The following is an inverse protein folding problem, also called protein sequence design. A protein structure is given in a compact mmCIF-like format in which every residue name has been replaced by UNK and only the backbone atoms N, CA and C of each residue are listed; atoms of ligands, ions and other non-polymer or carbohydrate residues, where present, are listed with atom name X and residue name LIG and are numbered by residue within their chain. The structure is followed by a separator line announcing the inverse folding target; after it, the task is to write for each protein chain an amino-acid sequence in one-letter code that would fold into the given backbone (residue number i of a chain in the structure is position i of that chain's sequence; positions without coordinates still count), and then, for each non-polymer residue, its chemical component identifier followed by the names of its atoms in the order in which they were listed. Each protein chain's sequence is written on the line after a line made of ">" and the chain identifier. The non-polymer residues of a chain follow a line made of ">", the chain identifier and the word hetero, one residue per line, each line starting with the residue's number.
data_IF_346830907149
#
_entry.id   IF_346830907149
#
_cell.length_a   1.000
_cell.length_b   1.000
_cell.length_c   1.000
_cell.angle_alpha   90.00
_cell.angle_beta   90.00
_cell.angle_gamma   90.00
#
_symmetry.space_group_name_H-M   'P 1'
#
loop_
_entity.id
_entity.type
_entity.pdbx_description
1 polymer ?
#
# COMPACT_ATOMS: atom_id res chain seq x y z
N UNK A 1 20.53 -43.97 10.57
CA UNK A 1 21.04 -42.94 9.61
C UNK A 1 19.69 -41.88 9.74
N UNK A 2 18.87 -42.64 8.29
CA UNK A 2 17.75 -41.59 8.16
C UNK A 2 17.41 -40.83 8.74
N UNK A 3 16.80 -41.60 10.18
CA UNK A 3 15.77 -40.72 11.28
C UNK A 3 16.87 -39.46 11.75
N UNK A 4 17.93 -39.01 11.98
CA UNK A 4 18.59 -38.18 12.36
C UNK A 4 18.22 -37.15 11.22
N UNK A 5 19.06 -37.28 10.21
CA UNK A 5 19.33 -36.49 9.24
C UNK A 5 17.91 -36.01 9.02
N UNK A 6 16.15 -36.63 9.02
CA UNK A 6 15.11 -36.00 9.10
C UNK A 6 14.20 -34.88 10.25
N UNK A 7 15.69 -35.60 11.11
CA UNK A 7 15.34 -34.43 12.19
C UNK A 7 15.94 -33.20 12.30
N UNK A 8 17.31 -33.53 11.91
CA UNK A 8 18.17 -31.95 11.64
C UNK A 8 17.25 -31.25 10.34
N UNK A 9 16.58 -31.83 8.99
CA UNK A 9 16.13 -31.02 8.29
C UNK A 9 15.10 -30.11 8.38
N UNK A 10 14.24 -31.22 9.62
CA UNK A 10 13.14 -29.76 10.29
C UNK A 10 13.57 -28.99 11.27
N UNK A 11 14.46 -29.06 12.09
CA UNK A 11 15.28 -28.23 13.30
C UNK A 11 15.70 -27.09 12.16
N UNK A 12 16.56 -27.36 10.90
CA UNK A 12 16.81 -26.23 10.36
C UNK A 12 15.51 -25.61 9.63
N UNK A 13 14.50 -26.02 8.83
CA UNK A 13 13.20 -25.14 8.25
C UNK A 13 12.98 -24.51 9.34
N UNK A 14 12.57 -24.82 11.11
CA UNK A 14 11.82 -24.19 11.69
C UNK A 14 13.06 -22.85 12.61
N UNK A 15 14.48 -23.10 11.92
CA UNK A 15 14.85 -21.88 12.57
C UNK A 15 14.78 -20.56 11.79
N UNK A 16 15.09 -21.37 10.27
CA UNK A 16 15.20 -20.60 8.59
C UNK A 16 13.28 -19.48 9.27
N UNK A 17 12.39 -20.33 9.19
CA UNK A 17 11.28 -19.75 9.43
C UNK A 17 10.60 -18.60 10.54
N UNK A 18 11.41 -19.21 11.65
CA UNK A 18 11.29 -18.17 12.49
C UNK A 18 12.19 -16.77 12.38
N UNK A 19 13.35 -17.13 11.46
CA UNK A 19 14.10 -15.64 11.25
C UNK A 19 13.10 -14.99 10.23
N UNK A 20 12.79 -15.97 9.08
CA UNK A 20 11.92 -14.87 8.31
C UNK A 20 10.46 -14.27 8.68
N UNK A 21 9.98 -14.83 9.41
CA UNK A 21 8.72 -14.70 9.82
C UNK A 21 8.82 -13.70 10.76
N UNK A 22 9.88 -13.13 11.61
CA UNK A 22 10.17 -12.16 12.11
C UNK A 22 10.26 -10.60 11.42
N UNK A 23 10.23 -10.52 10.54
CA UNK A 23 10.01 -9.37 9.96
C UNK A 23 8.90 -9.50 8.69
N UNK A 24 8.34 -10.50 8.78
CA UNK A 24 6.82 -10.72 8.14
C UNK A 24 5.70 -10.11 8.56
N UNK A 25 5.13 -9.16 8.16
CA UNK A 25 3.62 -8.55 8.72
C UNK A 25 2.69 -9.82 8.10
N UNK A 26 1.99 -10.41 9.36
CA UNK A 26 0.94 -11.39 8.62
C UNK A 26 -0.29 -10.01 7.94
N UNK A 27 -0.92 -10.44 6.59
CA UNK A 27 -1.73 -9.61 6.10
C UNK A 27 -2.50 -10.45 5.37
N UNK A 28 -3.77 -10.33 6.20
CA UNK A 28 -4.98 -11.07 5.61
C UNK A 28 -6.18 -10.20 5.20
N UNK A 29 -6.54 -11.07 3.91
CA UNK A 29 -7.73 -10.59 3.36
C UNK A 29 -8.72 -10.90 3.47
N UNK A 30 -10.05 -10.80 3.72
CA UNK A 30 -11.20 -11.42 3.24
C UNK A 30 -12.34 -11.28 2.00
N UNK A 31 -12.87 -12.22 1.65
CA UNK A 31 -13.65 -12.24 0.80
C UNK A 31 -14.77 -10.79 0.42
N UNK A 32 -14.58 -10.16 -0.66
CA UNK A 32 -15.33 -9.13 -0.46
C UNK A 32 -14.48 -7.72 -0.41
N UNK A 33 -13.13 -7.57 0.48
CA UNK A 33 -12.48 -6.56 0.60
C UNK A 33 -11.69 -5.98 -0.55
N UNK A 34 -11.66 -4.50 -0.77
CA UNK A 34 -10.94 -3.85 -1.67
C UNK A 34 -9.51 -3.80 -1.75
N UNK A 35 -8.66 -4.02 -2.63
CA UNK A 35 -7.33 -4.17 -2.31
C UNK A 35 -7.01 -3.79 -3.92
N UNK A 36 -5.33 -2.78 -3.63
CA UNK A 36 -4.63 -2.02 -4.45
C UNK A 36 -3.49 -3.63 -4.99
N UNK A 37 -3.74 -3.78 -6.44
CA UNK A 37 -2.83 -4.36 -6.74
C UNK A 37 -1.50 -3.69 -7.67
N UNK A 38 -0.49 -4.87 -7.42
CA UNK A 38 0.87 -4.09 -7.90
C UNK A 38 1.14 -4.81 -8.75
N UNK A 39 1.09 -4.29 -9.86
CA UNK A 39 1.96 -5.18 -11.51
C UNK A 39 3.39 -4.86 -11.63
N UNK A 40 4.11 -5.65 -12.50
CA UNK A 40 5.08 -4.93 -13.16
C UNK A 40 4.90 -4.73 -14.53
N UNK A 41 5.88 -4.01 -15.20
CA UNK A 41 5.48 -2.92 -16.33
C UNK A 41 5.09 -3.04 -17.33
N UNK A 42 5.19 -4.69 -18.04
CA UNK A 42 4.90 -5.77 -18.93
C UNK A 42 3.67 -6.13 -19.00
N UNK A 43 2.71 -6.04 -17.84
CA UNK A 43 1.76 -6.96 -17.09
C UNK A 43 0.26 -5.43 -17.42
N UNK A 44 0.99 -4.82 -17.29
CA UNK A 44 -0.27 -3.41 -17.31
C UNK A 44 -0.64 -3.17 -18.65
N UNK A 45 -2.01 -2.83 -19.47
CA UNK A 45 -2.22 -2.76 -20.30
C UNK A 45 -1.62 -1.64 -21.22
N UNK A 46 -1.56 -1.87 -22.24
CA UNK A 46 -0.29 -0.73 -22.93
C UNK A 46 -1.03 1.05 -22.80
N UNK A 47 -0.26 1.54 -22.63
CA UNK A 47 -0.60 3.09 -22.02
C UNK A 47 -0.57 3.61 -20.39
N UNK A 48 -0.80 2.56 -20.09
CA UNK A 48 -0.71 2.57 -18.15
C UNK A 48 0.39 3.18 -17.54
N UNK A 49 1.48 2.47 -18.19
CA UNK A 49 2.76 3.07 -17.68
C UNK A 49 3.30 4.35 -18.23
N UNK A 50 4.00 5.42 -17.49
CA UNK A 50 4.54 6.80 -17.76
C UNK A 50 5.14 7.31 -16.26
N UNK A 51 6.13 8.04 -16.66
CA UNK A 51 6.93 8.93 -15.58
C UNK A 51 5.91 9.29 -14.27
N UNK A 52 5.82 8.96 -13.42
CA UNK A 52 5.48 9.70 -12.08
C UNK A 52 3.95 8.85 -11.92
N UNK A 53 3.45 8.06 -12.82
CA UNK A 53 2.08 7.68 -12.42
C UNK A 53 2.60 6.36 -11.40
N UNK A 54 1.12 6.24 -10.98
CA UNK A 54 1.28 5.27 -9.56
C UNK A 54 1.48 3.59 -10.43
N UNK A 55 2.10 2.97 -9.56
CA UNK A 55 2.70 1.53 -9.80
C UNK A 55 1.29 0.48 -9.44
N UNK A 56 1.02 1.33 -8.45
CA UNK A 56 -0.42 0.09 -7.82
C UNK A 56 -1.73 0.78 -8.47
N UNK A 57 -2.46 0.01 -8.92
CA UNK A 57 -4.19 -0.06 -10.23
C UNK A 57 -5.30 -0.44 -9.40
N UNK A 58 -6.17 0.09 -9.04
CA UNK A 58 -7.53 -0.10 -8.79
C UNK A 58 -8.08 -0.28 -7.45
N UNK A 59 -8.94 -0.11 -6.61
CA UNK A 59 -9.47 -0.85 -6.06
C UNK A 59 -10.23 -1.89 -6.38
N UNK A 60 -9.46 -3.21 -6.08
CA UNK A 60 -10.53 -4.87 -6.91
C UNK A 60 -10.75 -5.43 -5.87
N UNK A 61 -11.88 -5.72 -5.71
CA UNK A 61 -12.55 -6.67 -5.14
C UNK A 61 -11.86 -8.45 -4.83
N UNK A 62 -11.67 -8.66 -3.76
CA UNK A 62 -11.48 -10.21 -3.58
C UNK A 62 -12.16 -11.19 -3.81
N UNK A 63 -12.36 -11.81 -4.50
CA UNK A 63 -13.18 -12.99 -4.94
C UNK A 63 -12.97 -14.35 -3.88
N UNK A 64 -12.26 -14.56 -3.74
CA UNK A 64 -11.57 -15.85 -3.16
C UNK A 64 -10.51 -16.05 -2.44
N UNK A 65 -10.56 -16.98 -1.71
CA UNK A 65 -9.13 -16.86 -0.44
C UNK A 65 -8.27 -18.13 -0.95
N UNK A 66 -7.65 -18.26 -1.43
CA UNK A 66 -7.13 -19.71 -2.14
C UNK A 66 -6.22 -20.66 -0.88
N UNK A 67 -5.09 -19.69 -0.50
CA UNK A 67 -4.07 -19.65 0.42
C UNK A 67 -4.02 -18.65 1.28
N UNK A 68 -3.91 -19.06 2.43
CA UNK A 68 -2.92 -17.58 3.25
C UNK A 68 -2.09 -16.73 2.29
N UNK A 69 -1.09 -16.73 1.96
CA UNK A 69 -0.37 -16.33 0.29
C UNK A 69 -0.98 -15.69 -0.80
N UNK A 70 -2.35 -16.26 -1.43
CA UNK A 70 -2.63 -16.67 -2.14
C UNK A 70 -4.09 -15.98 -2.82
N UNK A 71 -4.82 -14.95 -3.17
CA UNK A 71 -5.96 -14.76 -3.36
C UNK A 71 -6.54 -14.49 -4.84
N UNK A 72 -7.43 -15.09 -5.16
CA UNK A 72 -7.94 -14.60 -6.21
C UNK A 72 -9.44 -13.10 -6.39
N UNK A 73 -8.73 -12.09 -7.44
CA UNK A 73 -9.19 -10.81 -7.42
C UNK A 73 -9.97 -10.69 -8.96
N UNK A 74 -11.17 -9.79 -8.81
CA UNK A 74 -12.05 -9.42 -9.80
C UNK A 74 -11.05 -8.54 -10.56
N UNK A 75 -10.72 -9.34 -11.63
CA UNK A 75 -9.65 -8.59 -12.77
C UNK A 75 -10.49 -8.20 -14.14
N UNK A 76 -10.38 -7.29 -14.42
CA UNK A 76 -11.27 -7.01 -15.81
C UNK A 76 -10.28 -7.65 -17.09
N UNK A 77 -10.88 -8.17 -17.98
CA UNK A 77 -10.48 -8.83 -19.19
C UNK A 77 -9.36 -8.03 -20.02
N UNK A 78 -8.54 -6.62 -19.68
CA UNK A 78 -7.99 -5.80 -20.41
C UNK A 78 -6.47 -6.05 -19.80
N UNK A 79 -6.32 -7.22 -18.98
CA UNK A 79 -5.05 -7.40 -18.01
C UNK A 79 -4.84 -8.28 -18.68
N UNK A 80 -3.35 -8.59 -18.83
CA UNK A 80 -2.49 -9.98 -19.05
C UNK A 80 -2.34 -10.53 -18.36
N UNK A 81 -2.65 -10.73 -17.27
CA UNK A 81 -2.67 -11.33 -15.89
C UNK A 81 -3.89 -12.54 -15.46
N UNK A 82 -3.43 -13.67 -14.86
CA UNK A 82 -4.42 -14.34 -13.92
C UNK A 82 -4.78 -13.70 -12.53
N UNK A 83 -5.86 -13.83 -12.40
CA UNK A 83 -6.89 -13.11 -11.60
C UNK A 83 -6.58 -14.04 -9.98
N UNK A 84 -5.13 -14.66 -10.29
CA UNK A 84 -4.45 -14.87 -8.96
C UNK A 84 -3.85 -14.32 -8.50
N UNK A 85 -3.04 -13.71 -7.17
CA UNK A 85 -2.08 -12.71 -6.68
C UNK A 85 -1.86 -13.27 -5.44
N UNK A 86 -0.36 -13.36 -5.23
CA UNK A 86 -0.13 -13.43 -4.22
C UNK A 86 -0.20 -11.93 -3.09
N UNK A 87 0.12 -12.49 -1.79
CA UNK A 87 -0.26 -10.85 -0.97
C UNK A 87 0.68 -9.93 -1.09
N UNK A 88 1.78 -10.47 -1.91
CA UNK A 88 3.19 -9.51 -1.28
C UNK A 88 2.80 -8.31 -2.70
N UNK A 89 2.20 -8.79 -3.65
CA UNK A 89 1.46 -8.37 -4.84
C UNK A 89 -0.13 -7.30 -4.52
N UNK A 90 -0.28 -7.02 -3.31
CA UNK A 90 -1.84 -6.59 -2.84
C UNK A 90 -1.26 -6.27 -1.55
N UNK A 91 -2.15 -4.59 -1.88
CA UNK A 91 -2.48 -3.41 -0.88
C UNK A 91 -3.92 -3.42 0.04
N UNK A 92 -3.79 -3.37 0.93
CA UNK A 92 -5.43 -3.46 1.48
C UNK A 92 -5.58 -1.56 1.10
N UNK A 93 -6.81 -1.96 0.42
CA UNK A 93 -7.34 -0.45 0.03
C UNK A 93 -8.43 0.40 1.66
N UNK A 94 -8.17 1.34 1.90
CA UNK A 94 -8.76 1.91 2.96
C UNK A 94 -9.69 3.11 2.23
N UNK A 95 -10.80 3.39 2.41
CA UNK A 95 -11.62 4.28 1.84
C UNK A 95 -11.68 5.75 3.06
N UNK A 96 -10.50 6.80 2.49
CA UNK A 96 -10.62 8.00 3.31
C UNK A 96 -11.82 8.84 3.80
N UNK A 97 -13.37 8.17 3.60
CA UNK A 97 -14.35 8.74 3.70
C UNK A 97 -14.59 8.80 5.44
N UNK A 98 -14.62 8.03 5.83
CA UNK A 98 -14.49 7.89 7.62
C UNK A 98 -14.31 8.81 8.64
N UNK A 99 -13.37 9.92 8.70
CA UNK A 99 -12.68 10.58 9.46
C UNK A 99 -12.91 12.20 9.00
N UNK A 100 -13.52 12.59 8.59
CA UNK A 100 -13.39 14.23 7.94
C UNK A 100 -15.23 14.92 8.86
N UNK A 101 -16.18 14.38 9.32
CA UNK A 101 -17.12 14.90 9.75
C UNK A 101 -17.59 14.77 11.48
N UNK A 102 -16.94 14.11 12.17
CA UNK A 102 -16.79 14.12 13.56
C UNK A 102 -15.92 14.55 14.29
N UNK A 103 -15.80 16.38 14.58
CA UNK A 103 -16.21 17.30 14.82
C UNK A 103 -16.00 19.23 14.27
N UNK A 104 -17.56 18.97 14.10
CA UNK A 104 -18.10 20.46 13.52
C UNK A 104 -19.20 20.38 14.84
N UNK A 105 -19.71 20.78 16.17
CA UNK A 105 -20.54 21.65 16.93
C UNK A 105 -20.18 21.37 18.05
N UNK A 106 -19.64 22.51 18.77
CA UNK A 106 -20.25 23.76 19.05
C UNK A 106 -20.63 23.71 20.42
N UNK A 107 -19.76 24.99 21.02
CA UNK A 107 -19.54 25.28 22.57
C UNK A 107 -18.80 26.17 22.72
N UNK A 108 -19.33 27.99 22.72
CA UNK A 108 -18.62 28.68 22.63
C UNK A 108 -18.99 29.54 23.90
N UNK A 109 -18.28 30.10 24.31
CA UNK A 109 -18.06 31.44 25.02
C UNK A 109 -16.55 32.17 24.83
N UNK A 110 -16.37 33.53 24.61
CA UNK A 110 -15.89 34.43 24.74
C UNK A 110 -15.13 35.04 26.07
N UNK A 111 -13.57 34.79 25.68
CA UNK A 111 -12.86 36.40 26.58
C UNK A 111 -11.48 36.66 25.89
N UNK A 112 -11.09 37.79 25.60
CA UNK A 112 -10.03 38.65 24.65
C UNK A 112 -8.35 38.70 25.15
N UNK A 113 -7.91 38.02 24.14
CA UNK A 113 -6.75 39.01 24.26
C UNK A 113 -6.10 38.74 22.94
N UNK A 114 -5.85 40.19 21.92
CA UNK A 114 -5.14 40.18 21.26
C UNK A 114 -3.73 39.40 20.92
N UNK A 115 -3.45 39.72 19.87
CA UNK A 115 -1.89 39.86 18.92
C UNK A 115 -1.65 39.10 17.91
N UNK A 116 -1.41 40.23 16.86
CA UNK A 116 -1.59 40.34 15.46
C UNK A 116 0.05 39.65 15.19
N UNK A 117 0.27 38.35 14.07
CA UNK A 117 1.40 38.61 13.95
C UNK A 117 1.30 37.79 11.93
N UNK A 118 0.82 38.45 11.22
CA UNK A 118 1.24 38.91 9.63
C UNK A 118 1.40 37.42 9.01
N UNK A 119 0.55 37.22 8.26
CA UNK A 119 1.05 36.30 6.64
C UNK A 119 2.10 36.43 6.26
N UNK A 120 3.45 35.37 6.51
CA UNK A 120 4.19 35.65 5.80
C UNK A 120 3.87 34.30 4.17
N UNK A 121 3.40 34.56 3.18
CA UNK A 121 3.62 34.14 1.96
C UNK A 121 5.29 33.91 1.45
N UNK A 122 5.28 32.50 1.31
CA UNK A 122 6.61 31.59 0.60
C UNK A 122 6.40 31.98 -0.65
N UNK A 123 7.39 32.96 -1.16
CA UNK A 123 7.31 33.13 -2.69
C UNK A 123 8.48 32.22 -3.28
N UNK A 124 8.48 31.59 -3.70
CA UNK A 124 9.76 30.72 -4.68
C UNK A 124 9.68 31.09 -6.06
N UNK A 125 10.71 32.28 -6.02
CA UNK A 125 11.22 33.46 -6.90
C UNK A 125 12.53 33.92 -7.00
N UNK A 126 13.45 32.78 -6.54
CA UNK A 126 15.05 33.68 -6.72
C UNK A 126 15.59 32.45 -6.77
N UNK A 127 16.36 31.86 -7.54
CA UNK A 127 17.64 31.16 -7.97
C UNK A 127 18.30 31.59 -9.42
N UNK A 128 18.36 32.64 -9.36
CA UNK A 128 18.85 33.13 -10.31
C UNK A 128 20.02 32.44 -11.17
N UNK A 129 20.31 33.04 -12.50
CA UNK A 129 21.46 31.93 -13.44
C UNK A 129 22.94 32.81 -12.54
N UNK A 130 24.42 31.71 -12.88
CA UNK A 130 25.28 32.18 -13.00
C UNK A 130 25.53 31.71 -14.61
N UNK A 131 26.02 32.67 -15.16
CA UNK A 131 26.92 32.42 -16.51
C UNK A 131 27.90 33.45 -16.41
N UNK A 132 29.22 32.94 -16.20
CA UNK A 132 30.76 33.90 -16.60
C UNK A 132 31.45 32.96 -16.93
N UNK A 133 32.16 32.56 -17.71
CA UNK A 133 33.14 33.28 -18.90
C UNK A 133 33.56 32.17 -19.37
#
# INVERSE_FOLDING_TARGET
>A
MHVQVHKQIIKQNEQYKRRVDKHCKRVVFKEGDLVWIHLRRERFPVGRFGKLKPRADGPFKVLQRINDNAYKIELPGEYNVSGTFNVANLSPYYDDEADSRVNLSQGGVDDAKSESAVFGNMDYRSMGSSVSE
#
